data_IF_739797088031
#
_entry.id   IF_739797088031
#
_cell.length_a   1.000
_cell.length_b   1.000
_cell.length_c   1.000
_cell.angle_alpha   90.00
_cell.angle_beta   90.00
_cell.angle_gamma   90.00
#
_symmetry.space_group_name_H-M   'P 1'
#
loop_
_entity.id
_entity.type
_entity.pdbx_description
1 polymer ?
#
# COMPACT_ATOMS: atom_id res chain seq x y z
N UNK A 1 -22.00 38.33 40.57
CA UNK A 1 -22.95 37.24 39.63
C UNK A 1 -21.44 36.53 38.85
N UNK A 2 -20.40 35.24 39.68
CA UNK A 2 -19.62 34.28 38.65
C UNK A 2 -20.00 33.82 37.76
N UNK A 3 -20.14 33.93 36.72
CA UNK A 3 -20.08 33.29 35.57
C UNK A 3 -18.91 32.22 35.61
N UNK A 4 -19.50 30.60 36.05
CA UNK A 4 -18.04 30.17 35.88
C UNK A 4 -17.92 29.92 34.08
N UNK A 5 -16.45 29.69 34.03
CA UNK A 5 -16.44 29.12 32.61
C UNK A 5 -16.43 27.90 32.34
N UNK A 6 -17.30 27.80 31.20
CA UNK A 6 -17.56 26.93 30.66
C UNK A 6 -16.35 25.71 30.30
N UNK A 7 -17.08 24.22 30.96
CA UNK A 7 -16.13 23.60 31.29
C UNK A 7 -15.60 22.54 29.91
N UNK A 8 -16.59 22.78 28.97
CA UNK A 8 -16.34 22.51 27.38
C UNK A 8 -14.88 23.27 26.54
N UNK A 9 -13.92 23.72 27.66
CA UNK A 9 -12.62 23.72 27.04
C UNK A 9 -12.08 22.36 26.61
N UNK A 10 -11.99 22.35 25.07
CA UNK A 10 -11.70 21.47 24.13
C UNK A 10 -10.46 20.38 24.55
N UNK A 11 -11.03 19.66 25.24
CA UNK A 11 -9.95 18.33 25.94
C UNK A 11 -9.93 17.42 24.85
N UNK A 12 -8.46 17.36 24.26
CA UNK A 12 -7.99 16.17 23.46
C UNK A 12 -8.83 15.32 23.44
N UNK A 13 -9.10 14.42 22.76
CA UNK A 13 -9.53 12.27 22.94
C UNK A 13 -8.88 12.06 24.21
N UNK A 14 -9.61 11.35 24.97
CA UNK A 14 -9.13 10.45 26.27
C UNK A 14 -8.37 9.07 25.39
N UNK A 15 -6.49 9.55 25.45
CA UNK A 15 -5.97 8.35 24.44
C UNK A 15 -4.83 7.89 25.96
N UNK A 16 -5.32 6.76 26.44
CA UNK A 16 -4.35 5.85 27.70
C UNK A 16 -3.39 5.20 26.23
N UNK A 17 -2.10 5.50 26.48
CA UNK A 17 -0.97 4.65 25.63
C UNK A 17 -0.91 3.04 26.45
N UNK A 18 -1.01 2.15 25.31
CA UNK A 18 -0.70 0.43 25.34
C UNK A 18 0.87 0.23 24.97
N UNK A 19 1.44 -0.44 25.46
CA UNK A 19 2.51 -1.18 24.76
C UNK A 19 2.47 -2.17 25.16
N UNK A 20 2.84 -3.29 24.04
CA UNK A 20 2.96 -4.49 24.14
C UNK A 20 4.94 -5.29 24.48
N UNK A 21 5.32 -5.52 25.18
CA UNK A 21 6.36 -6.04 25.50
C UNK A 21 7.09 -7.04 24.33
N UNK A 22 5.99 -7.47 23.52
CA UNK A 22 6.30 -8.17 22.37
C UNK A 22 5.77 -7.68 21.10
N UNK A 23 6.55 -8.27 19.85
CA UNK A 23 5.68 -8.14 18.54
C UNK A 23 4.52 -8.28 18.75
N UNK A 24 3.38 -7.46 17.71
CA UNK A 24 2.04 -7.60 17.83
C UNK A 24 1.92 -8.73 16.45
N UNK A 25 2.50 -9.22 15.51
CA UNK A 25 2.48 -9.97 15.10
C UNK A 25 3.47 -11.64 15.57
N UNK A 26 3.26 -11.49 16.56
CA UNK A 26 3.81 -12.61 17.39
C UNK A 26 2.39 -13.46 17.47
N UNK A 27 2.23 -15.15 17.12
CA UNK A 27 1.01 -15.63 16.69
C UNK A 27 0.90 -16.38 18.31
N UNK A 28 -0.27 -16.60 18.71
CA UNK A 28 -0.17 -17.26 19.90
C UNK A 28 -0.70 -18.74 19.12
N UNK A 29 -0.21 -20.23 19.96
CA UNK A 29 -0.47 -21.12 19.63
C UNK A 29 -1.99 -21.65 19.69
N UNK A 30 -2.38 -21.93 18.38
CA UNK A 30 -3.79 -21.88 18.17
C UNK A 30 -4.31 -23.40 18.57
N UNK A 31 -5.65 -23.44 19.08
CA UNK A 31 -5.90 -24.42 19.46
C UNK A 31 -5.94 -26.14 18.44
N UNK A 32 -5.57 -26.74 19.01
CA UNK A 32 -5.93 -27.80 17.58
C UNK A 32 -6.90 -27.96 16.46
N UNK A 33 -8.26 -28.01 17.04
CA UNK A 33 -8.76 -27.69 15.47
C UNK A 33 -8.52 -26.22 14.71
N UNK A 34 -7.87 -25.22 14.83
CA UNK A 34 -7.86 -24.41 14.22
C UNK A 34 -6.10 -24.59 13.34
N UNK A 35 -5.30 -25.72 14.21
CA UNK A 35 -3.97 -25.81 13.45
C UNK A 35 -5.01 -27.01 12.17
N UNK A 36 -5.67 -28.15 12.93
CA UNK A 36 -6.05 -29.11 11.83
C UNK A 36 -7.00 -28.62 10.12
N UNK A 37 -7.66 -27.13 10.69
CA UNK A 37 -8.24 -26.86 9.54
C UNK A 37 -7.20 -26.29 8.57
N UNK A 38 -5.88 -25.03 8.97
CA UNK A 38 -4.50 -24.69 8.44
C UNK A 38 -4.30 -25.84 7.69
N UNK A 39 -4.08 -26.96 8.32
CA UNK A 39 -3.00 -28.15 7.52
C UNK A 39 -3.35 -28.69 6.93
N UNK A 40 -5.22 -28.99 7.08
CA UNK A 40 -6.22 -29.47 5.59
C UNK A 40 -5.95 -28.66 4.09
N UNK A 41 -6.37 -27.05 4.57
CA UNK A 41 -6.05 -26.33 3.47
C UNK A 41 -4.92 -26.14 3.10
N UNK A 42 -3.41 -26.09 3.81
CA UNK A 42 -2.30 -26.11 2.84
C UNK A 42 -2.02 -27.68 2.29
N UNK A 43 -2.69 -28.74 2.74
CA UNK A 43 -2.62 -29.86 2.30
C UNK A 43 -3.41 -29.79 1.13
N UNK A 44 -4.19 -29.63 0.74
CA UNK A 44 -5.33 -29.00 -0.35
C UNK A 44 -4.61 -27.94 -1.18
N UNK A 45 -4.11 -27.24 -0.61
CA UNK A 45 -3.52 -26.25 -1.82
C UNK A 45 -2.40 -27.03 -2.56
N UNK A 46 -1.37 -28.03 -1.94
CA UNK A 46 -0.26 -28.93 -2.15
C UNK A 46 -0.73 -29.90 -3.03
N UNK A 47 -1.67 -30.57 -2.65
CA UNK A 47 -2.34 -31.73 -3.62
C UNK A 47 -3.03 -30.74 -5.46
N UNK A 48 -3.54 -29.66 -5.03
CA UNK A 48 -4.06 -29.43 -6.15
C UNK A 48 -2.62 -28.43 -7.38
N UNK A 49 -1.85 -28.04 -6.27
CA UNK A 49 -0.92 -27.55 -7.11
C UNK A 49 0.08 -28.95 -7.62
N UNK A 50 0.11 -30.15 -6.93
CA UNK A 50 0.90 -31.40 -8.03
C UNK A 50 -0.22 -31.71 -8.86
N UNK A 51 -1.35 -31.81 -8.44
CA UNK A 51 -2.96 -32.41 -10.02
C UNK A 51 -2.25 -31.14 -11.23
N UNK A 52 -2.23 -30.19 -10.45
CA UNK A 52 -2.09 -28.87 -12.09
C UNK A 52 -0.52 -29.34 -12.80
N UNK A 53 0.11 -29.68 -12.25
CA UNK A 53 1.85 -29.85 -12.44
C UNK A 53 1.59 -31.13 -12.81
N UNK A 54 1.02 -32.38 -12.49
CA UNK A 54 1.11 -33.36 -13.51
C UNK A 54 0.10 -33.61 -14.63
N UNK A 55 -0.89 -32.60 -14.28
CA UNK A 55 -1.52 -32.50 -15.56
C UNK A 55 -1.08 -32.12 -17.35
N UNK A 56 -0.05 -31.26 -16.78
CA UNK A 56 0.65 -30.60 -17.82
C UNK A 56 1.76 -31.43 -18.31
N UNK A 57 2.32 -32.46 -17.31
CA UNK A 57 3.58 -33.00 -17.61
C UNK A 57 2.82 -34.29 -18.55
N UNK A 58 1.56 -34.70 -18.29
CA UNK A 58 1.26 -36.15 -18.90
C UNK A 58 0.26 -35.39 -19.93
N UNK A 59 -0.02 -34.02 -20.27
CA UNK A 59 -0.64 -33.47 -21.52
C UNK A 59 0.09 -32.31 -22.28
N UNK A 60 1.25 -32.77 -22.50
CA UNK A 60 2.50 -31.46 -22.87
C UNK A 60 1.66 -31.05 -24.37
N UNK A 61 0.50 -31.67 -25.00
CA UNK A 61 0.04 -30.98 -26.25
C UNK A 61 -1.20 -29.69 -25.65
N UNK A 62 -1.48 -29.81 -24.49
CA UNK A 62 -2.35 -28.78 -23.83
C UNK A 62 -1.90 -27.80 -23.41
N UNK A 63 -0.37 -27.90 -23.45
CA UNK A 63 0.26 -26.44 -23.18
C UNK A 63 0.00 -25.63 -23.62
N UNK A 64 -0.79 -24.74 -23.25
CA UNK A 64 -0.86 -23.65 -24.48
C UNK A 64 0.30 -22.34 -24.31
N UNK A 65 0.27 -21.17 -24.94
CA UNK A 65 1.38 -20.26 -25.17
C UNK A 65 0.80 -19.77 -23.90
N UNK A 66 1.90 -18.76 -22.97
CA UNK A 66 2.01 -18.03 -21.85
C UNK A 66 1.18 -17.27 -21.67
N UNK A 67 0.03 -17.27 -21.19
CA UNK A 67 -0.84 -15.73 -21.15
C UNK A 67 -0.74 -14.95 -20.83
N UNK A 68 -0.42 -13.56 -20.45
CA UNK A 68 -0.26 -12.34 -19.83
C UNK A 68 -1.34 -12.60 -18.87
N UNK A 69 -1.18 -12.53 -17.60
CA UNK A 69 -2.34 -12.82 -16.51
C UNK A 69 -1.88 -11.82 -15.08
N UNK A 70 -0.95 -10.69 -15.68
CA UNK A 70 -1.02 -9.81 -14.49
C UNK A 70 -0.83 -10.43 -12.71
N UNK A 71 -0.33 -11.69 -12.93
CA UNK A 71 -0.14 -12.31 -11.67
C UNK A 71 -1.21 -12.91 -10.89
N UNK A 72 -2.48 -12.77 -11.52
CA UNK A 72 -3.62 -13.68 -11.14
C UNK A 72 -3.73 -15.38 -11.48
N UNK A 73 -4.16 -15.61 -10.67
CA UNK A 73 -3.93 -17.23 -10.41
C UNK A 73 -5.09 -17.50 -10.97
N UNK A 74 -5.32 -19.01 -11.62
CA UNK A 74 -6.35 -19.97 -11.81
C UNK A 74 -7.53 -19.92 -11.15
N UNK A 75 -8.78 -20.01 -11.10
CA UNK A 75 -9.82 -20.33 -10.73
C UNK A 75 -10.22 -21.60 -10.45
N UNK A 76 -9.91 -22.22 -11.32
CA UNK A 76 -9.80 -23.54 -11.99
C UNK A 76 -9.68 -24.47 -11.28
N UNK A 77 -10.59 -25.51 -10.70
CA UNK A 77 -9.95 -27.02 -10.36
C UNK A 77 -9.16 -27.61 -11.12
N UNK A 78 -8.11 -28.31 -10.41
CA UNK A 78 -7.34 -29.25 -11.66
C UNK A 78 -7.90 -30.30 -11.76
N UNK A 79 -7.73 -31.16 -12.83
CA UNK A 79 -8.44 -32.56 -13.28
C UNK A 79 -8.03 -33.47 -12.72
N UNK A 80 -8.71 -34.91 -12.53
CA UNK A 80 -8.63 -35.93 -11.42
C UNK A 80 -7.31 -36.45 -12.24
N UNK A 81 -6.29 -36.98 -11.26
CA UNK A 81 -5.03 -37.60 -12.05
C UNK A 81 -4.94 -39.20 -11.64
N UNK A 82 -5.43 -40.49 -12.28
CA UNK A 82 -5.40 -41.29 -11.13
C UNK A 82 -3.83 -42.07 -10.99
N UNK A 83 -3.01 -41.67 -11.26
CA UNK A 83 -1.68 -41.67 -10.87
C UNK A 83 -1.06 -41.25 -9.42
N UNK A 84 -1.79 -40.14 -9.35
CA UNK A 84 -2.03 -39.14 -7.63
C UNK A 84 -3.06 -39.74 -6.89
N UNK A 85 -3.76 -40.55 -6.82
CA UNK A 85 -4.68 -41.31 -6.22
C UNK A 85 -4.22 -41.69 -4.84
N UNK A 86 -3.45 -42.65 -4.89
CA UNK A 86 -3.15 -43.51 -3.66
C UNK A 86 -2.31 -42.67 -3.07
N UNK A 87 -1.06 -41.73 -3.73
CA UNK A 87 -0.57 -40.67 -3.06
C UNK A 87 -1.30 -39.55 -2.04
N UNK A 88 -2.71 -39.31 -2.62
CA UNK A 88 -3.30 -38.08 -2.35
C UNK A 88 -4.33 -39.08 -0.33
N UNK A 89 -4.31 -40.34 -0.59
CA UNK A 89 -4.90 -41.34 0.06
C UNK A 89 -3.78 -41.64 1.19
N UNK A 90 -2.64 -41.85 0.97
CA UNK A 90 -2.31 -41.91 2.04
C UNK A 90 -1.70 -40.54 2.65
N UNK A 91 -1.33 -39.25 1.93
CA UNK A 91 -1.14 -38.40 2.55
C UNK A 91 -2.38 -37.99 4.08
N UNK A 92 -3.57 -38.36 3.61
CA UNK A 92 -4.87 -38.01 4.36
C UNK A 92 -5.10 -38.60 5.63
N UNK A 93 -4.24 -39.74 5.21
CA UNK A 93 -3.91 -40.88 6.36
C UNK A 93 -2.90 -40.96 7.49
N UNK A 94 -1.26 -39.85 7.01
CA UNK A 94 -0.65 -39.58 7.50
C UNK A 94 -1.35 -38.50 8.54
N UNK A 95 -2.03 -37.10 7.69
CA UNK A 95 -2.85 -36.36 8.76
C UNK A 95 -3.64 -36.97 9.56
N UNK A 96 -4.57 -37.60 9.53
CA UNK A 96 -5.29 -38.25 10.53
C UNK A 96 -4.63 -38.61 11.25
N UNK A 97 -3.50 -39.24 11.60
CA UNK A 97 -2.36 -39.93 12.26
C UNK A 97 -1.46 -38.97 12.99
N UNK A 98 -1.73 -37.77 12.91
CA UNK A 98 -0.96 -36.77 13.58
C UNK A 98 -1.41 -36.68 15.23
N UNK A 99 -0.70 -36.39 15.95
CA UNK A 99 -0.65 -36.41 17.13
C UNK A 99 0.05 -35.31 17.87
N UNK A 100 -1.05 -34.72 19.01
CA UNK A 100 -0.73 -33.24 19.47
C UNK A 100 -0.49 -33.41 20.70
N UNK A 101 0.83 -33.02 21.50
CA UNK A 101 1.37 -32.72 22.53
C UNK A 101 0.45 -31.83 23.44
N UNK A 102 0.01 -31.02 24.29
CA UNK A 102 -0.11 -30.02 25.09
C UNK A 102 1.56 -29.49 25.56
N UNK A 103 1.98 -28.42 25.04
CA UNK A 103 2.96 -27.68 25.75
C UNK A 103 2.86 -26.30 26.31
N UNK A 104 3.23 -26.38 27.77
CA UNK A 104 2.96 -24.87 28.11
C UNK A 104 4.11 -23.76 28.25
N UNK A 105 4.02 -22.91 27.40
CA UNK A 105 4.55 -21.45 27.45
C UNK A 105 4.42 -20.66 27.99
N UNK A 106 5.31 -19.78 28.89
CA UNK A 106 4.87 -18.75 30.23
C UNK A 106 4.93 -17.52 28.85
N UNK A 107 5.48 -17.17 27.68
CA UNK A 107 4.88 -16.23 27.06
C UNK A 107 3.61 -16.57 25.61
N UNK A 108 3.34 -17.83 26.02
CA UNK A 108 1.94 -18.04 25.26
C UNK A 108 0.60 -17.89 26.17
N UNK A 109 0.85 -17.78 27.92
CA UNK A 109 0.03 -17.65 28.81
C UNK A 109 0.17 -16.22 28.92
N UNK A 110 1.15 -14.96 29.11
CA UNK A 110 0.83 -14.09 28.49
C UNK A 110 -0.17 -13.11 27.67
N UNK A 111 0.33 -14.16 26.43
CA UNK A 111 -0.17 -13.57 25.09
C UNK A 111 -2.00 -13.81 25.27
N UNK A 112 -1.95 -15.23 25.77
CA UNK A 112 -3.70 -15.48 26.30
C UNK A 112 -4.29 -14.19 27.45
N UNK A 113 -3.23 -13.69 28.19
CA UNK A 113 -3.58 -13.18 28.88
C UNK A 113 -4.22 -11.58 28.56
N UNK A 114 -3.67 -10.97 27.62
CA UNK A 114 -3.49 -9.68 27.03
C UNK A 114 -4.83 -10.18 25.72
N UNK A 115 -4.78 -11.32 25.36
CA UNK A 115 -6.01 -11.23 24.41
C UNK A 115 -7.33 -11.40 25.09
N UNK A 116 -7.73 -12.60 26.14
CA UNK A 116 -8.73 -11.81 27.50
C UNK A 116 -9.02 -9.96 27.75
N UNK A 117 -7.98 -9.23 28.07
CA UNK A 117 -8.08 -8.22 28.15
C UNK A 117 -8.58 -7.39 27.55
N UNK A 118 -7.87 -7.69 26.34
CA UNK A 118 -8.55 -6.92 24.96
C UNK A 118 -9.61 -7.48 24.67
N UNK A 119 -10.23 -8.15 24.63
CA UNK A 119 -11.35 -8.98 24.42
C UNK A 119 -12.48 -8.43 25.57
N UNK A 120 -12.05 -8.10 26.74
CA UNK A 120 -13.38 -7.34 27.47
C UNK A 120 -13.06 -5.79 28.07
N UNK A 121 -12.32 -5.18 27.25
CA UNK A 121 -12.17 -3.35 26.89
C UNK A 121 -13.14 -3.10 26.63
N UNK A 122 -13.50 -1.87 26.83
CA UNK A 122 -14.62 -1.51 26.38
C UNK A 122 -14.24 -0.36 25.12
N UNK A 123 -13.18 0.48 25.45
CA UNK A 123 -12.27 1.30 24.32
C UNK A 123 -11.79 0.29 23.11
N UNK A 124 -11.59 0.99 21.70
CA UNK A 124 -11.08 0.26 21.01
C UNK A 124 -9.55 0.36 20.76
N UNK A 125 -8.63 -0.08 20.30
CA UNK A 125 -7.41 -0.23 20.66
C UNK A 125 -6.74 0.47 19.10
N UNK A 126 -6.73 1.39 18.88
CA UNK A 126 -5.76 1.91 17.62
C UNK A 126 -4.37 1.92 17.79
N UNK A 127 -3.88 1.63 16.47
CA UNK A 127 -2.03 1.32 16.37
C UNK A 127 -1.56 2.97 15.59
N UNK A 128 -0.84 2.93 16.42
CA UNK A 128 0.73 4.41 15.96
C UNK A 128 0.69 4.13 14.38
N UNK A 129 0.94 5.15 13.78
CA UNK A 129 1.47 5.28 12.65
C UNK A 129 2.69 4.71 12.25
N UNK A 130 3.54 5.19 13.13
CA UNK A 130 5.19 5.22 13.15
C UNK A 130 6.05 4.28 14.13
N UNK A 131 4.78 3.94 15.30
CA UNK A 131 5.64 3.61 16.36
C UNK A 131 4.88 2.13 16.77
N UNK A 132 5.39 1.44 18.07
CA UNK A 132 4.79 0.08 17.86
C UNK A 132 3.69 0.48 19.10
N UNK A 133 3.05 1.56 19.57
CA UNK A 133 2.37 2.12 20.43
C UNK A 133 0.94 1.37 20.05
N UNK A 134 0.15 1.87 20.74
CA UNK A 134 -1.47 2.05 21.05
C UNK A 134 -1.70 2.41 21.45
N UNK A 135 -3.26 2.83 21.43
CA UNK A 135 -4.10 4.03 22.00
C UNK A 135 -5.70 3.14 21.95
N UNK A 136 -5.63 3.40 23.79
CA UNK A 136 -7.01 2.92 23.85
C UNK A 136 -7.95 4.35 23.56
N UNK A 137 -9.07 4.29 23.39
CA UNK A 137 -9.70 5.68 22.91
C UNK A 137 -11.21 4.76 22.95
N UNK A 138 -12.12 5.73 23.40
CA UNK A 138 -13.44 5.77 23.29
C UNK A 138 -14.33 5.59 21.94
N UNK A 139 -15.33 4.84 21.64
CA UNK A 139 -15.81 4.66 20.60
C UNK A 139 -16.35 5.91 19.63
N UNK A 140 -16.92 6.87 20.50
CA UNK A 140 -17.76 8.06 20.07
C UNK A 140 -15.94 9.20 19.59
N UNK A 141 -14.98 8.87 20.36
CA UNK A 141 -14.00 9.93 19.63
C UNK A 141 -13.25 9.00 18.80
N UNK A 142 -13.05 7.78 18.54
CA UNK A 142 -12.56 7.34 17.44
C UNK A 142 -13.48 7.80 16.13
N UNK A 143 -14.62 7.98 16.24
CA UNK A 143 -15.86 8.27 15.55
C UNK A 143 -15.57 9.67 14.43
N UNK A 144 -15.33 10.60 15.96
CA UNK A 144 -14.94 11.68 15.71
C UNK A 144 -13.64 12.00 15.15
N UNK A 145 -12.75 11.20 15.58
CA UNK A 145 -11.30 11.87 14.22
C UNK A 145 -11.57 10.94 13.12
N UNK A 146 -12.29 9.61 12.94
CA UNK A 146 -12.58 9.18 11.78
C UNK A 146 -12.98 9.86 10.91
N UNK A 147 -14.38 10.60 11.20
CA UNK A 147 -15.04 11.58 10.33
C UNK A 147 -14.34 12.98 10.12
N UNK A 148 -13.60 13.28 10.69
CA UNK A 148 -12.66 14.37 10.64
C UNK A 148 -11.94 14.00 9.59
N UNK A 149 -11.16 13.11 9.28
CA UNK A 149 -10.09 12.71 8.65
C UNK A 149 -10.72 12.52 6.99
N UNK A 150 -12.15 11.83 7.08
CA UNK A 150 -12.78 11.39 5.97
C UNK A 150 -13.25 12.55 5.38
N UNK A 151 -13.66 13.71 6.39
CA UNK A 151 -14.23 15.11 5.84
C UNK A 151 -13.24 15.52 5.54
N UNK A 152 -12.10 15.81 5.47
CA UNK A 152 -11.17 16.48 5.01
C UNK A 152 -10.60 16.88 3.44
N UNK A 153 -11.19 15.19 3.21
CA UNK A 153 -10.58 15.37 1.90
C UNK A 153 -11.51 14.10 0.78
N UNK A 154 -12.41 13.67 1.51
CA UNK A 154 -13.19 12.93 0.85
C UNK A 154 -15.41 14.04 1.00
N UNK A 155 -16.00 13.61 0.42
CA UNK A 155 -17.30 13.98 0.25
C UNK A 155 -18.48 12.62 -0.15
N UNK A 156 -19.41 12.69 0.51
CA UNK A 156 -20.04 11.69 0.27
C UNK A 156 -20.12 11.68 -1.18
N UNK A 157 -20.48 10.21 -2.01
CA UNK A 157 -20.46 9.69 -3.32
C UNK A 157 -21.88 8.99 -3.06
N UNK A 158 -22.22 8.88 -4.60
CA UNK A 158 -23.56 8.22 -4.64
C UNK A 158 -22.99 7.31 -5.02
N UNK A 159 -24.15 5.63 -4.78
CA UNK A 159 -23.25 4.47 -5.38
C UNK A 159 -23.42 4.14 -6.96
N UNK A 160 -24.26 5.12 -8.07
CA UNK A 160 -23.97 4.62 -9.55
C UNK A 160 -22.29 5.12 -9.72
N UNK A 161 -21.36 6.31 -8.65
CA UNK A 161 -20.07 6.50 -9.09
C UNK A 161 -19.31 4.48 -8.99
N UNK A 162 -19.78 4.17 -7.50
CA UNK A 162 -19.20 2.89 -7.59
C UNK A 162 -19.51 1.94 -8.32
N UNK A 163 -20.96 2.18 -9.25
CA UNK A 163 -21.46 0.78 -9.83
C UNK A 163 -20.94 0.89 -11.24
N UNK A 164 -20.32 2.22 -11.67
CA UNK A 164 -20.22 2.85 -12.64
C UNK A 164 -18.40 1.88 -12.56
N UNK A 165 -17.32 2.19 -11.63
CA UNK A 165 -16.27 2.07 -11.82
C UNK A 165 -16.26 0.49 -12.05
N UNK A 166 -17.28 -0.30 -10.94
CA UNK A 166 -17.20 -2.07 -10.98
C UNK A 166 -17.56 -2.06 -12.58
N UNK A 167 -18.39 -1.19 -13.33
CA UNK A 167 -18.89 -1.87 -14.81
C UNK A 167 -17.84 -1.79 -15.43
N UNK A 168 -16.69 -0.91 -15.34
CA UNK A 168 -15.56 -0.65 -16.40
C UNK A 168 -14.19 -1.59 -16.21
N UNK A 169 -14.17 -1.70 -14.32
CA UNK A 169 -13.41 -2.83 -13.81
C UNK A 169 -13.89 -4.10 -14.18
N UNK A 170 -15.16 -4.62 -14.70
CA UNK A 170 -15.75 -5.82 -15.55
C UNK A 170 -14.90 -5.63 -16.73
N UNK A 171 -15.27 -4.49 -17.47
CA UNK A 171 -14.91 -4.64 -19.18
C UNK A 171 -13.33 -4.67 -18.98
N UNK A 172 -12.83 -3.99 -18.15
CA UNK A 172 -11.21 -5.02 -18.30
C UNK A 172 -11.00 -5.77 -18.34
N UNK A 173 -11.56 -6.25 -17.35
CA UNK A 173 -11.26 -7.83 -17.05
C UNK A 173 -11.66 -8.66 -18.24
N UNK A 174 -13.00 -8.19 -18.89
CA UNK A 174 -13.41 -8.97 -19.75
C UNK A 174 -12.53 -8.61 -21.04
N UNK A 175 -11.99 -7.33 -21.21
CA UNK A 175 -11.10 -7.37 -22.38
C UNK A 175 -9.90 -7.98 -22.82
N UNK A 176 -9.17 -8.04 -21.29
CA UNK A 176 -8.00 -9.01 -20.91
C UNK A 176 -8.15 -10.37 -21.21
N UNK A 177 -9.28 -10.91 -20.72
CA UNK A 177 -9.59 -12.32 -20.95
C UNK A 177 -9.32 -12.53 -19.26
N UNK A 178 -9.52 -11.97 -18.19
CA UNK A 178 -9.23 -11.94 -16.77
C UNK A 178 -10.47 -12.47 -16.55
N UNK A 179 -11.72 -11.73 -16.69
CA UNK A 179 -13.32 -12.30 -15.86
C UNK A 179 -13.12 -13.76 -15.06
N UNK A 180 -12.62 -14.32 -15.73
CA UNK A 180 -12.46 -15.78 -14.56
C UNK A 180 -12.12 -15.69 -13.19
N UNK A 181 -11.25 -14.81 -13.15
CA UNK A 181 -10.37 -14.82 -11.81
C UNK A 181 -10.17 -13.40 -10.85
N UNK A 182 -10.71 -12.02 -11.76
CA UNK A 182 -11.08 -11.18 -10.93
C UNK A 182 -12.68 -10.94 -10.46
N UNK A 183 -11.98 -10.55 -8.73
CA UNK A 183 -13.72 -10.69 -7.82
C UNK A 183 -13.85 -9.26 -8.40
N UNK A 184 -15.00 -8.77 -7.75
CA UNK A 184 -15.72 -7.51 -7.24
C UNK A 184 -15.16 -7.34 -6.22
N UNK A 185 -14.86 -6.17 -5.98
CA UNK A 185 -13.83 -5.40 -4.94
C UNK A 185 -14.72 -5.42 -3.76
N UNK A 186 -15.03 -5.99 -2.60
CA UNK A 186 -15.59 -6.01 -1.50
C UNK A 186 -15.25 -4.56 -0.40
N UNK A 187 -16.57 -4.22 -0.08
CA UNK A 187 -16.72 -3.00 0.35
C UNK A 187 -16.34 -2.99 1.72
N UNK A 188 -15.27 -2.30 2.38
CA UNK A 188 -14.45 -2.41 3.48
C UNK A 188 -14.52 -0.84 4.26
N UNK A 189 -14.62 -0.99 5.59
CA UNK A 189 -14.86 0.21 5.99
C UNK A 189 -13.55 0.79 6.18
N UNK A 190 -13.30 2.25 6.72
CA UNK A 190 -12.03 2.99 6.28
C UNK A 190 -12.07 3.56 8.00
N UNK A 191 -10.60 3.12 8.57
CA UNK A 191 -9.83 3.02 9.98
C UNK A 191 -8.66 4.22 9.56
N UNK A 192 -8.45 4.43 10.98
CA UNK A 192 -7.06 5.26 11.25
C UNK A 192 -6.22 4.99 11.81
N UNK A 193 -4.73 5.17 11.63
CA UNK A 193 -3.84 4.76 12.59
C UNK A 193 -3.36 6.45 13.44
N UNK A 194 -3.04 6.65 14.62
CA UNK A 194 -2.45 7.66 15.25
C UNK A 194 -1.08 8.28 14.94
N UNK A 195 -1.10 9.56 14.65
CA UNK A 195 0.68 9.76 14.32
C UNK A 195 1.23 10.48 15.20
N UNK A 196 1.08 9.47 16.49
CA UNK A 196 2.02 9.76 17.64
C UNK A 196 3.61 11.07 18.05
N UNK A 197 3.71 10.45 16.28
CA UNK A 197 5.16 11.42 16.68
C UNK A 197 5.07 12.64 15.91
N UNK A 198 3.89 13.03 15.93
CA UNK A 198 3.48 14.53 15.76
C UNK A 198 3.26 15.29 17.22
N UNK A 199 4.09 16.59 16.60
CA UNK A 199 3.89 17.71 17.60
C UNK A 199 2.27 17.79 18.51
N UNK A 200 2.38 17.94 19.15
CA UNK A 200 1.22 18.58 20.70
C UNK A 200 -0.16 17.05 20.54
N UNK A 201 0.76 15.76 19.99
CA UNK A 201 -0.14 14.71 19.72
C UNK A 201 -1.17 14.78 20.83
N UNK A 202 -0.48 14.93 22.12
CA UNK A 202 -1.72 14.63 23.50
C UNK A 202 -2.88 15.39 23.33
N UNK A 203 -2.59 16.43 22.71
CA UNK A 203 -3.58 17.55 22.82
C UNK A 203 -4.68 18.09 21.57
N UNK A 204 -4.19 17.60 20.49
CA UNK A 204 -4.29 17.57 18.65
C UNK A 204 -3.59 16.44 18.52
N UNK A 205 -4.45 15.31 18.73
CA UNK A 205 -3.77 14.17 17.96
C UNK A 205 -4.59 14.02 16.12
N UNK A 206 -3.30 13.61 15.45
CA UNK A 206 -3.60 14.07 13.91
C UNK A 206 -3.79 12.23 13.35
N UNK A 207 -4.61 12.09 12.30
CA UNK A 207 -4.57 10.45 11.73
C UNK A 207 -3.90 10.60 10.71
N UNK A 208 -3.39 9.07 10.58
CA UNK A 208 -3.45 8.70 8.86
C UNK A 208 -4.94 7.69 8.79
N UNK A 209 -5.57 8.19 7.63
CA UNK A 209 -7.10 8.00 6.74
C UNK A 209 -6.17 6.44 6.38
N UNK A 210 -6.78 4.81 6.29
CA UNK A 210 -6.51 4.18 5.61
C UNK A 210 -7.60 3.87 4.60
N UNK A 211 -7.77 3.09 3.02
CA UNK A 211 -8.63 2.69 2.59
C UNK A 211 -7.93 1.92 2.20
N UNK A 212 -8.86 0.38 3.05
CA UNK A 212 -8.69 -1.24 2.60
C UNK A 212 -9.78 -1.83 1.42
N UNK A 213 -10.38 -0.63 0.67
CA UNK A 213 -11.31 -0.75 -0.54
C UNK A 213 -9.56 -0.67 -1.70
N UNK A 214 -9.29 -2.03 -2.32
CA UNK A 214 -8.21 -2.31 -3.37
C UNK A 214 -8.76 -3.04 -4.27
N UNK A 215 -9.44 -2.02 -5.75
CA UNK A 215 -9.57 -2.66 -6.66
C UNK A 215 -8.39 -3.83 -7.21
N UNK A 216 -8.79 -5.14 -7.63
CA UNK A 216 -8.15 -5.62 -7.80
C UNK A 216 -7.23 -5.41 -9.70
N UNK A 217 -8.22 -4.58 -10.11
CA UNK A 217 -7.63 -4.34 -11.53
C UNK A 217 -6.60 -3.28 -11.23
N UNK A 218 -5.91 -2.95 -10.48
CA UNK A 218 -4.99 -2.34 -9.62
C UNK A 218 -3.71 -2.75 -9.49
N UNK A 219 -3.84 -4.37 -9.78
CA UNK A 219 -2.76 -5.15 -9.63
C UNK A 219 -2.30 -5.16 -11.12
N UNK A 220 -2.92 -4.90 -12.48
CA UNK A 220 -2.62 -4.65 -13.92
C UNK A 220 -2.42 -3.43 -14.30
N UNK A 221 -2.22 -2.34 -13.39
CA UNK A 221 -1.83 -1.11 -13.32
C UNK A 221 -0.84 -0.94 -12.82
N UNK A 222 -0.24 -1.92 -11.88
CA UNK A 222 1.10 -1.81 -11.15
C UNK A 222 2.04 -2.54 -12.34
N UNK A 223 1.62 -3.59 -12.97
CA UNK A 223 2.60 -4.31 -13.49
C UNK A 223 3.21 -3.26 -15.07
N UNK A 224 1.98 -3.07 -15.91
CA UNK A 224 1.85 -1.74 -16.83
C UNK A 224 3.07 -0.74 -16.33
N UNK A 225 3.03 -0.09 -14.95
CA UNK A 225 3.44 1.18 -14.72
C UNK A 225 5.38 0.31 -14.17
N UNK A 226 5.17 -0.57 -13.72
CA UNK A 226 6.49 -1.07 -13.45
C UNK A 226 7.20 -1.13 -14.55
N UNK A 227 6.62 -2.06 -16.14
CA UNK A 227 7.35 -2.14 -17.16
C UNK A 227 7.96 -0.60 -17.39
N UNK A 228 6.75 0.32 -17.56
CA UNK A 228 6.71 2.04 -17.86
C UNK A 228 8.40 2.21 -17.16
N UNK A 229 8.13 2.46 -15.96
CA UNK A 229 8.83 3.41 -14.96
C UNK A 229 10.28 2.50 -15.12
N UNK A 230 10.63 0.92 -16.00
CA UNK A 230 11.73 0.49 -15.86
C UNK A 230 12.38 0.67 -17.04
N UNK A 231 11.43 1.13 -18.39
CA UNK A 231 11.78 1.63 -19.71
C UNK A 231 12.15 3.12 -19.79
N UNK A 232 11.93 4.12 -18.88
CA UNK A 232 11.91 5.23 -18.55
C UNK A 232 13.31 5.37 -17.93
N UNK A 233 13.55 4.48 -16.75
CA UNK A 233 14.87 4.62 -15.85
C UNK A 233 15.69 4.41 -16.67
N UNK A 234 15.75 3.08 -17.84
CA UNK A 234 17.21 2.98 -18.88
C UNK A 234 17.16 4.05 -19.62
N UNK A 235 16.22 4.45 -19.94
CA UNK A 235 16.47 5.21 -21.18
C UNK A 235 17.23 6.85 -20.61
N UNK A 236 16.77 7.49 -19.38
CA UNK A 236 16.67 8.76 -18.66
C UNK A 236 18.23 8.77 -17.97
N UNK A 237 18.80 7.31 -17.14
CA UNK A 237 19.53 7.14 -16.35
C UNK A 237 19.35 7.98 -15.10
N UNK A 238 18.23 8.16 -14.91
CA UNK A 238 17.64 8.95 -13.90
C UNK A 238 17.93 8.43 -12.44
N UNK A 239 18.26 9.16 -11.17
CA UNK A 239 19.26 8.75 -10.28
C UNK A 239 17.53 7.99 -9.15
N UNK A 240 16.27 7.33 -9.42
CA UNK A 240 15.41 6.87 -8.64
C UNK A 240 15.93 5.98 -7.58
N UNK A 241 15.99 5.94 -6.87
CA UNK A 241 16.69 4.84 -5.61
C UNK A 241 15.37 4.01 -5.36
N UNK A 242 15.53 2.88 -5.24
CA UNK A 242 14.61 1.50 -4.86
C UNK A 242 14.82 0.99 -3.73
N UNK A 243 16.52 0.92 -2.89
CA UNK A 243 16.45 0.63 -1.69
C UNK A 243 17.67 1.33 -0.91
N UNK A 244 17.68 1.35 -0.21
CA UNK A 244 18.74 1.68 1.41
C UNK A 244 20.26 1.55 0.29
N UNK A 245 20.67 0.42 -0.53
CA UNK A 245 21.78 0.23 -0.85
C UNK A 245 22.34 1.27 -2.28
N UNK A 246 21.84 1.71 -3.11
CA UNK A 246 21.65 2.41 -3.80
C UNK A 246 21.94 3.92 -3.29
N UNK A 247 21.35 4.35 -2.44
CA UNK A 247 21.66 5.71 -1.46
C UNK A 247 23.27 5.30 -0.91
N UNK A 248 23.40 4.69 -0.31
CA UNK A 248 24.69 4.45 0.24
C UNK A 248 25.63 4.50 -0.52
N UNK A 249 25.54 3.57 -1.96
CA UNK A 249 26.74 3.07 -3.08
C UNK A 249 26.45 4.92 -3.90
N UNK A 250 25.64 5.65 -4.31
CA UNK A 250 25.68 6.81 -4.59
C UNK A 250 26.72 7.96 -3.47
N UNK A 251 26.33 7.80 -2.39
CA UNK A 251 26.89 8.60 -1.19
C UNK A 251 27.97 8.28 -1.56
N UNK A 252 28.67 7.10 -1.31
CA UNK A 252 30.38 6.65 -1.47
C UNK A 252 31.10 6.92 -2.67
N UNK A 253 30.53 7.03 -4.06
CA UNK A 253 31.08 7.67 -4.93
C UNK A 253 31.17 9.04 -5.28
N UNK A 254 30.70 10.07 -3.99
CA UNK A 254 30.85 11.15 -3.62
C UNK A 254 32.24 11.78 -3.61
N UNK A 255 33.07 12.16 -4.56
CA UNK A 255 35.03 12.78 -4.30
C UNK A 255 34.05 14.28 -3.33
N UNK A 256 34.97 14.19 -2.69
CA UNK A 256 35.52 15.72 -1.61
C UNK A 256 34.13 15.84 -0.85
N UNK A 257 33.78 15.37 -0.13
CA UNK A 257 32.58 14.91 0.72
C UNK A 257 32.70 16.17 1.59
N UNK A 258 33.07 16.72 1.91
CA UNK A 258 33.47 17.50 3.08
C UNK A 258 33.80 19.25 2.57
N UNK A 259 33.96 19.38 1.43
CA UNK A 259 33.35 20.83 0.50
C UNK A 259 32.01 20.65 -0.10
N UNK A 260 31.38 19.35 -0.29
CA UNK A 260 30.37 20.05 -1.04
C UNK A 260 29.07 19.89 -0.25
N UNK A 261 28.10 20.72 -0.60
CA UNK A 261 26.42 21.21 -0.21
C UNK A 261 25.53 20.16 -0.69
N UNK A 262 24.55 19.51 0.84
CA UNK A 262 24.08 18.45 0.89
C UNK A 262 22.53 19.13 0.97
N UNK A 263 21.81 18.97 0.13
CA UNK A 263 20.29 19.18 0.40
C UNK A 263 19.39 17.91 0.80
N UNK A 264 18.40 17.86 1.72
CA UNK A 264 17.74 16.80 1.58
C UNK A 264 16.32 17.49 1.76
N UNK A 265 15.41 17.09 1.39
CA UNK A 265 14.02 17.52 1.23
C UNK A 265 12.85 16.70 1.16
N UNK A 266 11.68 16.58 1.95
CA UNK A 266 10.47 15.56 1.88
C UNK A 266 9.27 16.28 1.02
N UNK A 267 8.52 15.61 0.27
CA UNK A 267 7.61 15.96 -0.71
C UNK A 267 6.08 15.33 0.29
N UNK A 268 5.53 16.50 1.08
CA UNK A 268 4.58 16.89 1.77
C UNK A 268 3.09 16.08 1.36
N UNK A 269 2.52 14.70 2.06
CA UNK A 269 1.46 14.37 2.04
C UNK A 269 1.80 13.97 0.13
N UNK A 270 2.67 13.34 -0.58
CA UNK A 270 3.08 13.11 -1.84
C UNK A 270 2.05 12.41 -2.58
N UNK A 271 1.87 10.96 -1.87
CA UNK A 271 0.65 10.25 -2.80
C UNK A 271 -0.67 10.92 -3.06
N UNK A 272 -1.53 11.61 -1.76
CA UNK A 272 -2.44 12.14 -1.88
C UNK A 272 -2.24 13.64 -2.98
N UNK A 273 -1.30 14.28 -3.09
CA UNK A 273 -1.31 15.61 -3.65
C UNK A 273 -0.77 15.50 -4.87
N UNK A 274 -0.65 14.05 -5.81
CA UNK A 274 -0.61 13.40 -6.90
C UNK A 274 -2.22 14.07 -7.81
N UNK A 275 -2.38 15.13 -8.97
CA UNK A 275 -3.32 15.48 -9.09
C UNK A 275 -3.57 14.27 -10.69
N UNK A 276 -5.23 14.24 -11.04
CA UNK A 276 -4.96 13.76 -12.41
C UNK A 276 -4.49 14.50 -13.67
N UNK A 277 -3.96 16.06 -13.91
CA UNK A 277 -2.94 16.50 -14.24
C UNK A 277 -1.60 16.08 -14.72
N UNK A 278 -0.66 16.31 -13.21
CA UNK A 278 0.09 15.72 -13.12
C UNK A 278 0.65 14.22 -13.18
N UNK A 279 -0.55 13.35 -13.23
CA UNK A 279 -0.71 12.22 -14.06
C UNK A 279 -0.11 11.99 -15.53
N UNK A 280 -1.23 12.58 -15.96
CA UNK A 280 -1.20 12.68 -17.24
C UNK A 280 0.10 13.57 -17.71
N UNK A 281 0.70 14.18 -17.28
CA UNK A 281 1.99 14.86 -17.91
C UNK A 281 3.25 14.21 -17.78
N UNK A 282 2.84 12.98 -16.61
CA UNK A 282 4.10 12.19 -16.78
C UNK A 282 4.13 11.32 -16.92
N UNK A 283 2.57 10.87 -18.02
CA UNK A 283 2.83 9.89 -18.84
C UNK A 283 3.41 10.04 -20.25
N UNK A 284 2.70 11.42 -20.29
CA UNK A 284 3.46 12.49 -21.58
C UNK A 284 4.54 12.53 -21.81
N UNK A 285 5.28 12.19 -20.75
CA UNK A 285 6.48 12.57 -20.53
C UNK A 285 7.55 10.50 -20.66
N UNK A 286 6.95 9.94 -19.93
CA UNK A 286 6.95 8.08 -20.50
C UNK A 286 6.75 8.11 -21.60
N UNK A 287 5.88 8.57 -22.46
CA UNK A 287 5.66 8.42 -23.60
C UNK A 287 6.81 8.44 -24.60
N UNK A 288 7.66 9.96 -24.69
CA UNK A 288 8.98 9.51 -25.29
C UNK A 288 9.86 8.85 -25.12
N UNK A 289 10.10 7.46 -23.89
CA UNK A 289 10.89 6.33 -23.56
C UNK A 289 10.68 5.27 -23.23
N UNK A 290 8.89 4.79 -22.99
CA UNK A 290 8.34 3.67 -23.17
C UNK A 290 7.19 3.56 -24.18
N UNK A 291 6.97 2.40 -24.69
CA UNK A 291 5.81 2.26 -25.84
C UNK A 291 4.79 1.50 -24.45
N UNK A 292 3.62 2.29 -24.59
CA UNK A 292 2.46 1.44 -23.81
C UNK A 292 1.05 2.43 -25.25
N UNK A 293 -0.05 1.63 -24.58
CA UNK A 293 -1.27 1.56 -25.63
C UNK A 293 -2.11 2.61 -25.14
N UNK A 294 -2.93 3.26 -25.53
CA UNK A 294 -4.00 4.08 -25.37
C UNK A 294 -5.02 2.97 -23.81
N UNK A 295 -4.95 1.91 -24.42
CA UNK A 295 -5.88 0.87 -22.91
C UNK A 295 -5.00 0.83 -21.53
N UNK A 296 -3.65 0.86 -22.06
CA UNK A 296 -2.82 1.09 -20.95
C UNK A 296 -2.56 2.08 -20.03
N UNK A 297 -2.56 3.27 -20.90
CA UNK A 297 -3.17 4.43 -20.25
C UNK A 297 -4.53 4.46 -18.85
N UNK A 298 -5.16 4.21 -20.34
CA UNK A 298 -6.60 4.26 -19.55
C UNK A 298 -7.06 3.32 -18.28
N UNK A 299 -6.51 1.83 -18.24
CA UNK A 299 -6.51 0.92 -16.69
C UNK A 299 -5.24 1.69 -15.92
N UNK A 300 -4.46 2.34 -16.09
CA UNK A 300 -3.63 3.59 -15.03
C UNK A 300 -4.57 4.58 -14.57
N UNK A 301 -5.03 5.49 -15.45
CA UNK A 301 -6.31 6.74 -14.95
C UNK A 301 -7.60 6.07 -14.40
N UNK A 302 -8.11 4.81 -14.85
CA UNK A 302 -9.29 4.40 -14.52
C UNK A 302 -8.72 3.35 -12.58
N UNK A 303 -7.98 3.13 -12.44
CA UNK A 303 -7.43 2.51 -11.12
C UNK A 303 -7.20 3.59 -10.01
N UNK A 304 -7.15 4.77 -10.73
CA UNK A 304 -7.39 5.61 -9.39
C UNK A 304 -8.50 6.65 -9.12
N UNK A 305 -9.74 5.92 -9.56
CA UNK A 305 -11.03 6.37 -9.49
C UNK A 305 -11.25 5.30 -8.40
N UNK A 306 -10.83 5.62 -7.14
CA UNK A 306 -11.19 5.00 -5.48
C UNK A 306 -12.36 5.22 -4.79
N UNK A 307 -13.13 4.56 -4.17
CA UNK A 307 -13.98 4.63 -3.40
C UNK A 307 -13.52 4.17 -1.74
N UNK A 308 -14.02 5.24 -0.90
CA UNK A 308 -13.55 5.28 0.44
C UNK A 308 -15.12 4.36 1.34
N UNK A 309 -15.13 3.59 2.22
CA UNK A 309 -16.74 3.19 2.75
C UNK A 309 -16.31 3.88 4.57
N UNK A 310 -17.37 4.50 5.05
CA UNK A 310 -17.97 4.94 6.39
C UNK A 310 -19.40 4.11 6.79
N UNK A 311 -19.68 3.74 7.56
CA UNK A 311 -21.09 2.94 7.81
C UNK A 311 -21.70 2.67 6.07
N UNK A 312 -20.92 1.62 5.64
CA UNK A 312 -21.41 1.40 4.68
C UNK A 312 -22.01 2.60 3.60
N UNK A 313 -21.67 3.74 3.43
CA UNK A 313 -21.93 4.65 2.88
C UNK A 313 -20.72 5.28 1.84
N UNK A 314 -20.52 4.88 0.87
CA UNK A 314 -19.18 5.50 -0.48
C UNK A 314 -19.11 7.30 0.13
N UNK A 315 -17.47 6.82 -0.17
CA UNK A 315 -16.94 8.80 -0.06
C UNK A 315 -15.95 8.62 -1.15
N UNK A 316 -15.80 9.53 -2.24
CA UNK A 316 -15.52 9.87 -3.09
C UNK A 316 -14.50 11.51 -2.71
N UNK A 317 -13.51 11.10 -3.21
CA UNK A 317 -12.32 12.74 -3.09
C UNK A 317 -12.83 13.82 -3.32
N UNK A 318 -12.54 14.74 -2.94
CA UNK A 318 -13.41 16.41 -3.44
C UNK A 318 -12.67 16.37 -4.44
N UNK A 319 -13.49 17.34 -5.36
CA UNK A 319 -13.40 17.66 -6.47
C UNK A 319 -13.37 16.72 -7.88
N UNK A 320 -12.43 15.50 -7.60
CA UNK A 320 -12.51 14.97 -8.58
C UNK A 320 -12.35 13.37 -7.86
N UNK A 321 -13.09 12.30 -8.85
CA UNK A 321 -12.73 11.26 -8.15
C UNK A 321 -11.60 10.38 -8.18
N UNK A 322 -10.55 11.11 -9.03
CA UNK A 322 -9.07 10.43 -8.79
C UNK A 322 -8.26 11.04 -7.55
N UNK A 323 -8.02 9.32 -7.58
CA UNK A 323 -6.73 9.87 -6.10
C UNK A 323 -5.71 8.32 -5.62
N UNK A 324 -4.60 8.51 -5.74
CA UNK A 324 -3.28 7.65 -5.26
C UNK A 324 -3.44 7.65 -4.11
N UNK A 325 -4.13 6.56 -3.64
CA UNK A 325 -4.23 6.04 -2.19
C UNK A 325 -2.72 5.63 -1.29
N UNK A 326 -2.45 6.36 -0.35
CA UNK A 326 -1.72 5.53 -0.07
C UNK A 326 -1.86 3.88 0.57
N UNK A 327 -1.13 2.70 0.05
CA UNK A 327 -1.79 1.08 0.13
C UNK A 327 -2.08 1.10 -1.00
N UNK A 328 -2.66 1.26 -2.19
CA UNK A 328 -3.60 0.59 -4.05
C UNK A 328 -2.07 0.23 -3.99
N UNK A 329 -2.57 -1.23 -4.69
CA UNK A 329 -2.24 -2.34 -5.64
C UNK A 329 -0.47 -1.61 -6.38
N UNK A 330 -0.93 -0.03 -7.03
CA UNK A 330 -0.14 0.72 -8.20
C UNK A 330 0.05 1.86 -7.87
N UNK A 331 -0.31 2.01 -6.45
CA UNK A 331 0.15 3.45 -5.83
C UNK A 331 1.72 3.75 -5.80
N UNK A 332 2.86 3.17 -5.57
CA UNK A 332 4.26 2.81 -5.25
C UNK A 332 4.61 3.03 -6.65
N UNK A 333 4.16 2.62 -7.76
CA UNK A 333 4.73 2.81 -9.28
C UNK A 333 4.25 4.20 -9.74
N UNK A 334 3.00 4.32 -9.50
CA UNK A 334 3.09 5.67 -10.10
C UNK A 334 3.57 6.75 -9.60
N UNK A 335 3.64 6.77 -8.26
CA UNK A 335 4.84 7.81 -7.22
C UNK A 335 6.30 7.75 -7.89
N UNK A 336 6.69 6.16 -8.68
CA UNK A 336 7.88 6.41 -9.06
C UNK A 336 7.85 6.99 -10.07
N UNK A 337 6.89 7.10 -11.05
CA UNK A 337 6.38 7.42 -12.66
C UNK A 337 7.03 9.11 -12.58
N UNK A 338 5.83 9.82 -11.42
CA UNK A 338 5.59 10.98 -11.47
C UNK A 338 7.07 11.41 -11.18
N UNK A 339 7.91 10.71 -9.78
CA UNK A 339 9.34 10.71 -9.10
C UNK A 339 10.04 11.08 -10.98
N UNK A 340 10.25 10.15 -11.57
CA UNK A 340 11.07 10.30 -12.79
C UNK A 340 11.23 11.13 -13.86
N UNK A 341 9.62 11.87 -13.66
CA UNK A 341 9.24 13.39 -14.80
C UNK A 341 9.59 14.54 -13.57
N UNK A 342 9.48 14.39 -12.42
CA UNK A 342 9.71 15.37 -11.61
C UNK A 342 11.64 15.63 -11.61
N UNK A 343 12.62 14.66 -11.77
CA UNK A 343 13.57 14.20 -11.36
C UNK A 343 14.13 14.73 -12.79
N UNK A 344 13.80 14.24 -14.11
CA UNK A 344 13.75 15.19 -15.35
C UNK A 344 14.15 16.38 -15.09
N UNK A 345 12.75 17.31 -14.48
CA UNK A 345 12.59 18.99 -14.65
C UNK A 345 13.92 19.57 -13.45
N UNK A 346 14.36 18.41 -12.46
CA UNK A 346 15.16 18.91 -11.26
C UNK A 346 16.38 18.86 -11.75
N UNK A 347 16.77 17.52 -13.14
CA UNK A 347 18.13 17.68 -14.15
C UNK A 347 18.75 18.30 -14.33
N UNK A 348 18.02 19.75 -14.86
CA UNK A 348 18.47 20.87 -15.31
C UNK A 348 18.51 21.88 -14.69
N UNK A 349 19.02 21.69 -12.74
CA UNK A 349 19.83 21.96 -12.02
C UNK A 349 21.19 21.46 -11.93
N UNK A 350 22.43 22.41 -11.53
CA UNK A 350 23.54 21.97 -10.93
C UNK A 350 23.93 21.25 -10.19
N UNK A 351 23.04 20.38 -9.40
CA UNK A 351 23.24 18.78 -8.87
C UNK A 351 22.74 17.79 -8.95
N UNK A 352 23.68 16.58 -8.24
CA UNK A 352 22.79 15.26 -8.52
C UNK A 352 22.04 15.12 -7.39
N UNK A 353 21.26 14.53 -8.12
CA UNK A 353 19.75 14.42 -7.49
C UNK A 353 19.13 13.42 -8.05
N UNK A 354 18.46 12.41 -6.47
CA UNK A 354 18.01 11.24 -6.78
C UNK A 354 16.45 11.04 -5.77
N UNK A 355 15.41 10.75 -6.05
CA UNK A 355 14.56 10.56 -5.10
C UNK A 355 14.31 9.03 -4.83
N UNK A 356 13.77 8.87 -3.28
CA UNK A 356 12.99 7.62 -3.20
C UNK A 356 11.72 8.07 -2.61
N UNK A 357 10.71 8.01 -3.67
CA UNK A 357 9.25 8.22 -3.62
C UNK A 357 9.57 9.72 -3.21
N UNK A 358 8.71 10.14 -2.07
CA UNK A 358 9.14 11.15 -1.64
C UNK A 358 9.61 11.87 -0.90
N UNK A 359 10.97 11.12 -0.32
CA UNK A 359 12.48 11.44 0.04
C UNK A 359 13.30 11.91 -0.77
N UNK A 360 13.74 13.15 -1.06
CA UNK A 360 14.81 13.79 -2.02
C UNK A 360 16.13 14.08 -1.05
N UNK A 361 17.29 13.54 -1.85
CA UNK A 361 18.76 13.72 -1.58
C UNK A 361 19.05 14.25 -2.91
N UNK A 362 20.02 15.68 -2.49
CA UNK A 362 20.92 16.56 -3.74
C UNK A 362 22.27 16.80 -3.10
N UNK A 363 22.95 15.98 -3.80
CA UNK A 363 24.71 17.57 -3.75
C UNK A 363 24.73 18.23 -4.85
N UNK A 364 25.25 19.51 -4.30
CA UNK A 364 25.67 20.32 -5.24
C UNK A 364 26.95 19.97 -5.91
N UNK A 365 27.23 20.03 -7.75
CA UNK A 365 28.59 19.65 -8.22
C UNK A 365 29.74 20.44 -7.50
N UNK A 366 29.22 21.89 -7.49
CA UNK A 366 30.57 22.34 -6.99
C UNK A 366 30.23 23.16 -5.31
N UNK A 367 31.52 23.97 -4.83
CA UNK A 367 30.76 24.52 -3.94
C UNK A 367 30.30 25.36 -3.80
N UNK A 368 29.17 25.86 -3.49
CA UNK A 368 28.09 26.92 -3.83
C UNK A 368 28.12 27.71 -2.40
N UNK A 369 28.04 29.02 -2.51
CA UNK A 369 27.86 29.57 -1.38
C UNK A 369 26.25 29.59 -0.44
N UNK A 370 26.15 30.08 0.30
CA UNK A 370 24.88 29.91 1.12
C UNK A 370 23.64 30.64 0.14
N UNK A 371 23.79 31.37 -0.30
CA UNK A 371 23.27 32.16 -0.76
C UNK A 371 22.46 31.09 -2.10
N UNK A 372 23.50 31.13 -2.83
CA UNK A 372 23.14 29.99 -4.29
C UNK A 372 22.48 28.65 -3.55
N UNK A 373 22.83 27.92 -2.41
CA UNK A 373 21.81 27.03 -2.01
C UNK A 373 20.85 27.26 -1.77
N UNK A 374 20.38 28.42 -1.13
CA UNK A 374 19.20 29.04 -1.00
C UNK A 374 18.42 29.34 -1.96
N UNK A 375 19.00 29.49 -3.52
CA UNK A 375 18.19 30.06 -4.65
C UNK A 375 17.95 28.24 -5.37
N UNK A 376 18.86 27.54 -4.81
CA UNK A 376 18.56 25.91 -5.68
C UNK A 376 17.42 25.20 -4.67
N UNK A 377 17.36 25.55 -3.18
CA UNK A 377 16.59 25.37 -2.77
C UNK A 377 15.20 26.10 -2.68
N UNK A 378 15.00 27.03 -3.06
CA UNK A 378 13.40 27.72 -3.47
C UNK A 378 13.23 27.41 -5.05
N UNK A 379 14.00 26.87 -6.03
CA UNK A 379 13.92 26.67 -7.01
C UNK A 379 13.42 24.89 -7.01
N UNK A 380 14.06 24.02 -6.75
CA UNK A 380 13.67 22.90 -6.26
C UNK A 380 11.59 23.34 -5.58
N UNK A 381 11.89 23.72 -4.89
CA UNK A 381 10.30 24.43 -4.30
C UNK A 381 9.31 24.67 -5.19
N UNK A 382 10.03 25.41 -6.45
CA UNK A 382 8.91 26.41 -7.57
C UNK A 382 8.44 25.17 -8.35
N UNK A 383 9.23 24.01 -8.72
CA UNK A 383 9.39 23.12 -9.28
C UNK A 383 8.03 22.00 -8.87
N UNK A 384 8.37 21.60 -7.46
CA UNK A 384 6.97 20.98 -7.09
C UNK A 384 5.98 21.38 -6.54
N UNK A 385 5.96 23.61 -6.56
CA UNK A 385 4.43 23.78 -6.50
C UNK A 385 4.03 24.07 -7.84
N UNK A 386 4.71 23.78 -8.77
CA UNK A 386 4.35 24.17 -10.45
C UNK A 386 3.20 22.68 -10.83
N UNK A 387 3.53 21.74 -10.07
CA UNK A 387 2.97 20.40 -10.63
C UNK A 387 2.40 19.93 -9.65
#
# INVERSE_FOLDING_TARGET
MNCDPDPDLDQGPDLEKVTFDFWTKNISIHGKEVYIKSLIHRTETFVKNLRWRAFFFLNPELVQPDKETFGFNSTRPPPFIPELKDFKNELAELIQNIKFKKTYNSFQAHLNRDIKSINNEKRLFIPADKTNNFYKIKPQDYEKLLSKSIQQEYSKSDTRTTDEITRIDKHIASTLSLADRINVTAKREAFITLKDHKENFKNKPTCRLINPCKPEIGKISKQILERINKDVREKTQSNQRRKTKDVITWFDNIKDKKEKSFIIFDICDFYPSISEKLLDEALDFASTHSNFTAEERFIIKHTKKTTLYNNNTPWSKKKTNFDVTMGSYDGAETCELVGLFLLSQLNKLNIDVGLYRDDGLAVCKKAQTPKQIKEIKQTICKIFKNN
#
